data_IF_369333697067
#
_entry.id   IF_369333697067
#
_cell.length_a   1.000
_cell.length_b   1.000
_cell.length_c   1.000
_cell.angle_alpha   90.00
_cell.angle_beta   90.00
_cell.angle_gamma   90.00
#
_symmetry.space_group_name_H-M   'P 1'
#
loop_
_entity.id
_entity.type
_entity.pdbx_description
1 polymer ?
#
# COMPACT_ATOMS: atom_id res chain seq x y z
N UNK A 1 -7.11 6.56 -12.98
CA UNK A 1 -5.71 7.46 -12.50
C UNK A 1 -5.02 6.52 -13.18
N UNK A 2 -3.51 7.12 -13.60
CA UNK A 2 -2.62 5.88 -13.79
C UNK A 2 -1.61 5.98 -12.61
N UNK A 3 -0.71 4.81 -13.05
CA UNK A 3 0.52 4.54 -12.48
C UNK A 3 1.31 5.79 -11.62
N UNK A 4 1.62 6.73 -12.17
CA UNK A 4 2.63 8.11 -11.92
C UNK A 4 0.97 8.69 -11.23
N UNK A 5 0.49 9.05 -11.67
CA UNK A 5 -0.73 9.75 -11.08
C UNK A 5 -0.99 9.90 -9.59
N UNK A 6 -1.04 8.02 -9.36
CA UNK A 6 -0.77 7.24 -7.96
C UNK A 6 0.24 7.75 -7.56
N UNK A 7 1.35 7.53 -7.72
CA UNK A 7 2.79 7.82 -7.08
C UNK A 7 3.17 9.36 -6.66
N UNK A 8 2.44 10.13 -7.64
CA UNK A 8 2.39 11.99 -7.72
C UNK A 8 1.36 12.29 -6.33
N UNK A 9 0.34 11.66 -6.04
CA UNK A 9 -0.62 11.87 -5.41
C UNK A 9 -0.18 11.46 -3.88
N UNK A 10 0.36 10.18 -4.01
CA UNK A 10 1.35 9.85 -2.31
C UNK A 10 2.66 10.97 -1.96
N UNK A 11 3.58 10.57 -3.36
CA UNK A 11 4.03 11.72 -2.93
C UNK A 11 4.02 13.06 -2.07
N UNK A 12 2.88 13.81 -2.80
CA UNK A 12 2.86 15.16 -2.36
C UNK A 12 2.12 14.99 -0.62
N UNK A 13 1.37 13.72 -0.60
CA UNK A 13 0.81 13.50 0.85
C UNK A 13 1.47 13.29 1.92
N UNK A 14 2.61 12.34 1.84
CA UNK A 14 3.37 12.01 2.73
C UNK A 14 5.28 12.57 2.50
N UNK A 15 5.59 12.93 1.54
CA UNK A 15 6.49 13.78 1.08
C UNK A 15 6.73 15.05 1.04
N UNK A 16 5.88 15.99 0.82
CA UNK A 16 5.72 17.41 0.69
C UNK A 16 5.35 17.89 1.71
N UNK A 17 4.33 17.58 2.23
CA UNK A 17 3.12 17.48 3.35
C UNK A 17 3.61 17.19 4.57
N UNK A 18 3.92 16.23 4.80
CA UNK A 18 4.18 15.06 5.80
C UNK A 18 5.86 15.43 6.35
N UNK A 19 6.53 15.66 5.20
CA UNK A 19 8.08 16.01 5.57
C UNK A 19 8.91 14.50 5.61
N UNK A 20 8.29 13.46 4.95
CA UNK A 20 8.70 11.58 4.58
C UNK A 20 9.55 11.92 3.87
N UNK A 21 10.73 11.15 3.48
CA UNK A 21 11.96 11.13 2.92
C UNK A 21 11.68 10.63 1.45
N UNK A 22 10.46 9.54 1.90
CA UNK A 22 10.10 8.76 0.32
C UNK A 22 8.70 8.55 1.14
N UNK A 23 7.50 8.00 0.14
CA UNK A 23 6.52 7.28 0.03
C UNK A 23 6.27 6.02 0.88
N UNK A 24 5.40 6.26 2.16
CA UNK A 24 5.82 5.43 3.02
C UNK A 24 4.92 3.58 2.78
N UNK A 25 5.05 3.11 1.45
CA UNK A 25 3.93 2.09 1.46
C UNK A 25 4.86 1.14 -0.04
N UNK A 26 4.42 0.06 0.31
CA UNK A 26 4.91 -0.89 -1.06
C UNK A 26 4.35 -0.91 -2.02
N UNK A 27 2.36 -0.86 -2.36
CA UNK A 27 1.79 -0.85 -2.79
C UNK A 27 0.73 0.02 -3.08
N UNK A 28 0.26 0.58 -4.00
CA UNK A 28 -1.08 1.38 -3.93
C UNK A 28 -2.21 0.60 -4.75
N UNK A 29 -3.36 0.36 -4.69
CA UNK A 29 -4.62 0.22 -5.13
C UNK A 29 -5.59 0.84 -5.31
N UNK A 30 -5.97 0.83 -7.14
CA UNK A 30 -6.87 2.83 -7.48
C UNK A 30 -8.15 1.86 -6.91
N UNK A 31 -8.90 2.84 -7.71
CA UNK A 31 -10.45 2.37 -7.52
C UNK A 31 -10.94 1.67 -8.76
N UNK A 32 -10.17 1.36 -10.01
CA UNK A 32 -10.39 0.42 -10.54
C UNK A 32 -10.42 -0.83 -10.15
N UNK A 33 -9.14 -0.92 -9.04
CA UNK A 33 -8.45 -2.57 -9.25
C UNK A 33 -7.24 -2.51 -9.73
N UNK A 34 -6.78 -1.41 -10.38
CA UNK A 34 -5.29 -1.74 -10.57
C UNK A 34 -4.82 -1.50 -9.57
N UNK A 35 -3.25 -1.82 -9.48
CA UNK A 35 -2.06 -1.53 -8.57
C UNK A 35 -0.70 -1.11 -9.22
N UNK A 36 0.29 -0.31 -8.25
CA UNK A 36 1.01 -0.16 -8.66
C UNK A 36 2.30 -0.12 -7.43
N UNK A 37 3.47 -0.60 -8.30
CA UNK A 37 4.84 -0.99 -6.87
C UNK A 37 5.39 -0.13 -6.77
N UNK A 38 5.64 0.45 -5.31
CA UNK A 38 6.03 1.94 -5.12
C UNK A 38 7.66 2.13 -4.41
N UNK A 39 7.49 0.54 -3.42
CA UNK A 39 8.89 -0.12 -2.94
C UNK A 39 8.88 -1.60 -3.49
N UNK A 40 10.43 -1.50 -3.46
CA UNK A 40 10.68 -3.07 -2.96
C UNK A 40 10.31 -3.50 -1.41
N UNK A 41 9.80 -4.83 -1.41
CA UNK A 41 9.18 -5.61 -0.14
C UNK A 41 10.09 -5.75 0.89
N UNK A 42 11.02 -5.92 0.60
CA UNK A 42 12.61 -5.80 1.80
C UNK A 42 12.75 -4.50 2.27
N UNK A 43 12.22 -3.42 1.58
CA UNK A 43 12.50 -2.07 2.01
C UNK A 43 11.70 -1.43 3.18
N UNK A 44 11.96 -1.12 4.31
CA UNK A 44 11.40 -0.98 5.39
C UNK A 44 10.81 0.69 5.52
N UNK A 45 9.49 0.72 5.37
CA UNK A 45 8.56 1.30 4.88
C UNK A 45 7.22 1.77 5.61
N UNK A 46 6.79 2.94 6.06
CA UNK A 46 5.52 2.45 6.71
C UNK A 46 5.62 3.91 7.79
N UNK A 47 4.17 3.95 7.95
CA UNK A 47 3.86 4.97 8.89
C UNK A 47 2.92 5.20 9.80
N UNK A 48 2.76 4.19 10.27
CA UNK A 48 1.81 3.22 11.07
C UNK A 48 2.33 3.41 12.86
N UNK A 49 1.37 3.51 13.72
CA UNK A 49 1.35 3.86 14.94
C UNK A 49 2.06 2.74 15.45
N UNK A 50 2.16 1.09 14.91
CA UNK A 50 2.99 0.18 15.25
C UNK A 50 4.15 0.06 14.28
N UNK A 51 5.22 0.23 15.18
CA UNK A 51 6.59 -0.13 14.79
C UNK A 51 6.78 -1.22 14.34
N UNK A 52 6.56 -2.02 14.91
CA UNK A 52 6.95 -3.80 14.51
C UNK A 52 6.61 -3.63 12.83
N UNK A 53 5.33 -3.36 12.58
CA UNK A 53 4.68 -3.28 11.66
C UNK A 53 5.01 -2.49 10.17
N UNK A 54 5.91 -1.09 10.72
CA UNK A 54 6.55 -0.33 9.55
C UNK A 54 8.26 -1.22 9.58
N UNK A 55 8.67 -2.44 10.40
CA UNK A 55 9.87 -2.99 10.39
C UNK A 55 9.54 -4.45 9.55
N UNK A 56 8.25 -4.62 9.72
CA UNK A 56 8.50 -6.45 9.65
C UNK A 56 6.92 -6.79 8.64
N UNK A 57 6.57 -5.42 8.24
CA UNK A 57 4.75 -5.71 7.29
C UNK A 57 5.45 -4.99 5.62
N UNK A 58 4.25 -5.49 5.03
CA UNK A 58 3.57 -5.10 3.83
C UNK A 58 2.44 -4.07 4.04
N UNK A 59 3.13 -3.03 4.08
CA UNK A 59 2.27 -1.52 3.33
C UNK A 59 1.78 -1.72 1.74
N UNK A 60 0.46 -1.38 2.10
CA UNK A 60 -0.63 -1.59 0.96
C UNK A 60 -1.44 -0.28 1.01
N UNK A 61 -1.56 0.71 0.48
CA UNK A 61 -2.48 1.79 0.23
C UNK A 61 -3.45 1.49 -0.63
N UNK A 62 -4.90 2.13 0.18
CA UNK A 62 -6.17 1.29 -1.14
C UNK A 62 -6.41 3.08 -1.00
N UNK A 63 -6.90 3.31 -2.63
CA UNK A 63 -7.07 4.95 -2.97
C UNK A 63 -8.44 4.73 -2.64
N UNK A 64 -8.98 6.45 -1.32
CA UNK A 64 -10.27 6.51 -0.90
C UNK A 64 -10.16 6.62 0.28
N UNK A 65 -11.66 7.60 0.52
CA UNK A 65 -12.26 8.36 1.57
C UNK A 65 -13.17 7.30 2.18
N UNK A 66 -12.74 6.48 2.78
CA UNK A 66 -13.22 5.39 3.59
C UNK A 66 -13.99 5.78 4.96
N UNK A 67 -13.97 7.01 5.37
CA UNK A 67 -15.09 7.89 5.76
C UNK A 67 -16.56 7.72 5.47
N UNK A 68 -16.49 7.78 4.17
CA UNK A 68 -17.48 8.15 3.23
C UNK A 68 -18.31 7.01 2.89
N UNK A 69 -17.42 5.89 2.09
CA UNK A 69 -17.52 4.91 1.66
C UNK A 69 -17.04 3.91 1.83
N UNK A 70 -17.35 2.32 1.73
CA UNK A 70 -16.21 1.35 1.95
C UNK A 70 -15.67 1.60 0.81
N UNK A 71 -14.59 0.34 0.52
CA UNK A 71 -13.83 0.45 -0.61
C UNK A 71 -14.41 -0.80 -1.61
N UNK A 72 -14.65 -0.30 -2.66
CA UNK A 72 -15.11 -1.38 -4.09
C UNK A 72 -14.74 -2.45 -4.00
N UNK A 73 -15.70 -3.86 -5.04
CA UNK A 73 -15.27 -4.58 -5.35
C UNK A 73 -14.24 -5.13 -5.74
N UNK A 74 -13.73 -3.96 -6.59
CA UNK A 74 -12.47 -4.06 -7.59
C UNK A 74 -11.44 -3.71 -6.89
N UNK A 75 -10.82 -3.38 -5.88
CA UNK A 75 -10.54 -2.44 -4.86
C UNK A 75 -9.83 -4.52 -3.84
N UNK A 76 -11.08 -4.64 -3.65
CA UNK A 76 -10.97 -5.88 -2.64
C UNK A 76 -10.95 -7.37 -3.49
N UNK A 77 -11.00 -7.32 -4.43
CA UNK A 77 -10.45 -8.25 -5.35
C UNK A 77 -9.06 -8.30 -5.62
N UNK A 78 -8.61 -6.92 -5.56
CA UNK A 78 -7.35 -6.62 -6.28
C UNK A 78 -6.23 -6.91 -4.62
N UNK A 79 -6.51 -6.50 -3.57
CA UNK A 79 -6.00 -6.78 -2.23
C UNK A 79 -6.01 -8.48 -2.15
N UNK A 80 -7.08 -8.86 -2.05
CA UNK A 80 -6.68 -10.49 -1.92
C UNK A 80 -5.90 -11.36 -3.29
N UNK A 81 -6.04 -10.33 -4.49
CA UNK A 81 -5.15 -11.29 -5.10
C UNK A 81 -3.52 -10.50 -4.60
N UNK A 82 -3.33 -9.47 -4.18
CA UNK A 82 -1.72 -9.32 -3.55
C UNK A 82 -1.53 -10.25 -2.91
N UNK A 83 -2.07 -9.51 -1.69
CA UNK A 83 -1.79 -10.89 -0.40
C UNK A 83 -2.06 -12.20 -0.74
N UNK A 84 -2.66 -13.05 -1.72
CA UNK A 84 -2.46 -14.29 -1.86
C UNK A 84 -0.40 -14.43 -2.57
N UNK A 85 -0.57 -13.67 -3.48
CA UNK A 85 1.02 -13.41 -4.04
C UNK A 85 2.41 -13.06 -3.06
N UNK A 86 1.73 -12.67 -2.36
CA UNK A 86 2.87 -12.09 -1.47
C UNK A 86 3.32 -13.35 -0.41
N UNK A 87 1.72 -14.16 -0.30
CA UNK A 87 2.14 -15.12 0.98
C UNK A 87 2.52 -16.29 0.29
N UNK A 88 2.58 -16.56 -1.54
CA UNK A 88 3.24 -17.44 -1.80
C UNK A 88 4.81 -16.95 -2.23
N UNK A 89 5.08 -15.93 -2.57
CA UNK A 89 6.53 -15.49 -2.50
C UNK A 89 7.19 -15.52 -1.07
N UNK A 90 6.30 -15.61 0.32
CA UNK A 90 7.25 -15.50 0.96
C UNK A 90 6.46 -16.83 2.16
N UNK A 91 6.32 -18.36 2.16
CA UNK A 91 5.56 -19.13 2.49
C UNK A 91 5.63 -19.21 4.26
N UNK A 92 7.23 -18.52 4.78
CA UNK A 92 7.23 -18.56 5.86
C UNK A 92 6.70 -17.10 6.84
N UNK A 93 5.99 -16.39 6.21
CA UNK A 93 5.44 -15.53 7.08
C UNK A 93 3.76 -15.80 7.41
N UNK A 94 4.13 -16.08 8.49
CA UNK A 94 2.80 -16.41 9.59
C UNK A 94 2.00 -14.91 9.55
N UNK A 95 0.93 -15.18 9.19
CA UNK A 95 -0.04 -14.12 10.05
C UNK A 95 -0.71 -14.69 10.88
N UNK A 96 -0.32 -13.83 11.91
CA UNK A 96 -0.56 -13.69 13.48
C UNK A 96 -2.20 -13.42 13.71
#
# INVERSE_FOLDING_TARGET
MTADEMKMSMFYTYVQNRGFTYIPTHYIIGCNGDFVKVNEMDTIVGATLNEEANVNGIHIEIVGDFNQAEPNESQYKMLNQLIERILEKHPDMQIK
#
